data_IF_201487479577
#
_entry.id   IF_201487479577
#
_cell.length_a   1.000
_cell.length_b   1.000
_cell.length_c   1.000
_cell.angle_alpha   90.00
_cell.angle_beta   90.00
_cell.angle_gamma   90.00
#
_symmetry.space_group_name_H-M   'P 1'
#
loop_
_entity.id
_entity.type
_entity.pdbx_description
1 polymer ?
#
# COMPACT_ATOMS: atom_id res chain seq x y z
N UNK A 1 57.39 -29.89 50.71
CA UNK A 1 57.20 -28.74 50.19
C UNK A 1 56.04 -29.10 49.14
N UNK A 2 54.34 -28.67 49.18
CA UNK A 2 53.55 -29.43 48.11
C UNK A 2 53.01 -28.05 47.35
N UNK A 3 53.38 -27.65 46.10
CA UNK A 3 52.88 -27.25 45.05
C UNK A 3 51.51 -27.22 44.91
N UNK A 4 50.97 -26.28 45.25
CA UNK A 4 49.32 -26.35 44.47
C UNK A 4 49.39 -25.80 43.32
N UNK A 5 48.91 -26.96 42.35
CA UNK A 5 48.76 -26.45 41.08
C UNK A 5 46.70 -25.66 40.98
N UNK A 6 46.90 -24.36 40.37
CA UNK A 6 45.54 -23.54 40.28
C UNK A 6 45.06 -23.96 38.76
N UNK A 7 44.29 -25.00 38.92
CA UNK A 7 43.11 -25.01 37.87
C UNK A 7 42.65 -23.92 37.42
N UNK A 8 42.78 -23.39 36.36
CA UNK A 8 41.94 -22.19 35.48
C UNK A 8 41.16 -22.69 34.77
N UNK A 9 39.91 -22.93 35.22
CA UNK A 9 38.81 -23.48 34.13
C UNK A 9 38.37 -22.35 33.59
N UNK A 10 38.96 -22.43 31.98
CA UNK A 10 38.48 -21.57 30.90
C UNK A 10 36.92 -22.35 31.06
N UNK A 11 36.02 -21.14 31.00
CA UNK A 11 34.50 -20.74 30.46
C UNK A 11 34.50 -20.00 29.24
N UNK A 12 34.49 -20.62 27.97
CA UNK A 12 33.90 -20.37 27.21
C UNK A 12 32.81 -19.88 26.69
N UNK A 13 32.56 -18.57 27.13
CA UNK A 13 30.99 -18.26 26.27
C UNK A 13 31.02 -18.11 24.92
N UNK A 14 30.37 -19.16 24.11
CA UNK A 14 29.68 -19.17 23.03
C UNK A 14 28.81 -18.07 22.51
N UNK A 15 29.10 -17.03 22.38
CA UNK A 15 27.72 -15.89 21.75
C UNK A 15 27.38 -16.88 20.79
N UNK A 16 26.24 -17.13 20.76
CA UNK A 16 25.57 -17.47 19.91
C UNK A 16 24.27 -15.77 19.58
N UNK A 17 25.23 -15.58 18.31
CA UNK A 17 24.18 -14.59 17.76
C UNK A 17 23.05 -15.08 16.86
N UNK A 18 22.03 -15.31 17.26
CA UNK A 18 21.09 -15.47 16.37
C UNK A 18 20.87 -14.25 15.63
N UNK A 19 21.49 -14.57 14.00
CA UNK A 19 21.15 -13.66 12.70
C UNK A 19 19.66 -14.01 12.29
N UNK A 20 18.96 -13.21 12.86
CA UNK A 20 17.37 -13.35 12.57
C UNK A 20 17.38 -13.39 10.97
N UNK A 21 16.92 -13.96 9.70
CA UNK A 21 17.15 -14.06 9.09
C UNK A 21 16.05 -13.30 8.32
N UNK A 22 16.07 -11.79 8.01
CA UNK A 22 15.24 -10.86 7.85
C UNK A 22 14.66 -11.19 6.03
N UNK A 23 13.04 -11.89 6.59
CA UNK A 23 12.92 -12.38 4.65
C UNK A 23 12.15 -10.91 4.27
N UNK A 24 12.53 -10.87 2.90
CA UNK A 24 12.23 -9.82 2.38
C UNK A 24 10.65 -9.15 2.31
N UNK A 25 10.33 -8.37 2.20
CA UNK A 25 8.87 -7.89 2.38
C UNK A 25 8.20 -7.63 0.46
N UNK A 26 7.16 -8.67 0.39
CA UNK A 26 6.62 -8.50 -0.27
C UNK A 26 6.07 -7.80 -1.25
N UNK A 27 6.03 -6.19 -1.89
CA UNK A 27 4.53 -5.50 -2.01
C UNK A 27 4.29 -5.22 -3.34
N UNK A 28 2.85 -5.68 -3.35
CA UNK A 28 1.95 -5.36 -4.55
C UNK A 28 2.03 -4.04 -5.26
N UNK A 29 2.63 -3.88 -6.73
CA UNK A 29 2.75 -3.07 -7.13
C UNK A 29 1.42 -2.75 -7.60
N UNK A 30 0.66 -1.74 -7.82
CA UNK A 30 -0.98 -0.90 -7.63
C UNK A 30 -1.97 -2.27 -7.51
N UNK A 31 -1.90 -2.91 -6.66
CA UNK A 31 -1.92 -4.39 -6.22
C UNK A 31 -1.21 -5.13 -6.60
N UNK A 32 -2.06 -6.46 -6.99
CA UNK A 32 -1.57 -7.74 -8.09
C UNK A 32 -1.87 -7.13 -9.42
N UNK A 33 -0.99 -6.36 -10.50
CA UNK A 33 -1.18 -5.46 -11.59
C UNK A 33 -0.96 -6.76 -12.31
N UNK A 34 0.19 -7.84 -12.17
CA UNK A 34 0.72 -8.63 -13.02
C UNK A 34 -1.13 -9.50 -13.33
N UNK A 35 -2.19 -9.59 -12.35
CA UNK A 35 -2.93 -10.92 -12.53
C UNK A 35 -4.32 -9.82 -12.78
N UNK A 36 -4.72 -8.80 -12.16
CA UNK A 36 -5.73 -7.77 -12.13
C UNK A 36 -5.49 -6.90 -12.09
N UNK A 37 -6.43 -5.93 -12.80
CA UNK A 37 -6.36 -4.52 -13.71
C UNK A 37 -6.21 -3.77 -12.11
N UNK A 38 -4.92 -2.95 -12.36
CA UNK A 38 -4.02 -1.78 -11.66
C UNK A 38 -4.94 -0.86 -10.95
N UNK A 39 -4.66 -0.65 -9.92
CA UNK A 39 -5.51 0.52 -9.10
C UNK A 39 -7.01 -0.04 -8.65
N UNK A 40 -7.34 -0.96 -8.66
CA UNK A 40 -8.84 -1.61 -7.88
C UNK A 40 -8.53 -2.21 -7.12
N UNK A 41 -10.41 -2.30 -6.25
CA UNK A 41 -10.53 -3.19 -5.06
C UNK A 41 -9.54 -4.96 -4.89
N UNK A 42 -10.22 -5.13 -6.13
CA UNK A 42 -10.12 -7.05 -7.21
C UNK A 42 -8.49 -6.83 -6.87
N UNK A 43 -7.59 -5.50 -7.51
CA UNK A 43 -6.42 -6.13 -7.20
C UNK A 43 -5.62 -5.94 -6.20
N UNK A 44 -6.17 -5.10 -5.08
CA UNK A 44 -5.23 -5.73 -4.00
C UNK A 44 -5.84 -6.32 -2.90
N UNK A 45 -7.51 -7.01 -3.27
CA UNK A 45 -7.81 -8.23 -2.47
C UNK A 45 -7.07 -9.67 -3.09
N UNK A 46 -6.61 -9.20 -4.40
CA UNK A 46 -5.65 -10.48 -5.22
C UNK A 46 -4.34 -10.45 -4.59
N UNK A 47 -3.97 -9.56 -4.60
CA UNK A 47 -2.13 -8.99 -3.49
C UNK A 47 -2.60 -10.00 -2.31
N UNK A 48 -3.70 -9.30 -1.61
CA UNK A 48 -3.89 -9.78 0.21
C UNK A 48 -3.83 -11.66 -0.62
N UNK A 49 -4.32 -12.07 -0.84
CA UNK A 49 -4.70 -13.59 -1.16
C UNK A 49 -3.46 -14.08 -1.36
N UNK A 50 -2.34 -13.61 -2.39
CA UNK A 50 -1.14 -13.82 -2.75
C UNK A 50 -0.27 -13.90 -1.58
N UNK A 51 -0.40 -13.67 -0.27
CA UNK A 51 -0.16 -13.51 1.04
C UNK A 51 0.65 -12.33 0.63
N UNK A 52 1.11 -11.18 -0.27
CA UNK A 52 1.47 -10.05 -0.24
C UNK A 52 2.16 -9.31 1.71
N UNK A 53 2.71 -9.45 1.92
CA UNK A 53 3.42 -7.78 2.82
C UNK A 53 2.84 -6.84 2.87
N UNK A 54 2.02 -6.13 1.70
CA UNK A 54 1.54 -4.64 1.38
C UNK A 54 1.11 -4.83 0.22
N UNK A 55 0.89 -3.83 -0.24
CA UNK A 55 -0.05 -3.25 -1.64
C UNK A 55 0.90 -2.06 -1.62
N UNK A 56 1.10 -1.49 -2.84
CA UNK A 56 0.94 -0.08 -3.22
C UNK A 56 0.10 0.11 -4.14
N UNK A 57 -0.41 1.44 -4.15
CA UNK A 57 -1.31 2.37 -4.72
C UNK A 57 -0.95 3.77 -4.95
N UNK A 58 -1.30 4.30 -6.36
CA UNK A 58 -1.51 5.41 -6.59
C UNK A 58 -2.17 6.38 -6.28
N UNK A 59 -2.48 7.60 -6.03
CA UNK A 59 -3.49 8.56 -5.84
C UNK A 59 -3.52 10.08 -6.27
N UNK A 60 -4.94 10.69 -6.67
CA UNK A 60 -5.14 11.30 -7.34
C UNK A 60 -6.14 12.39 -6.68
N UNK A 61 -6.22 13.47 -6.26
CA UNK A 61 -7.06 14.81 -6.19
C UNK A 61 -8.02 15.29 -7.46
N UNK A 62 -9.01 14.49 -7.35
CA UNK A 62 -10.27 14.74 -8.63
C UNK A 62 -10.68 16.75 -7.76
N UNK A 63 -11.45 17.28 -8.94
CA UNK A 63 -12.13 18.29 -8.68
C UNK A 63 -12.54 18.60 -8.04
N UNK A 64 -13.38 17.60 -7.56
CA UNK A 64 -14.52 17.80 -5.92
C UNK A 64 -13.73 17.76 -5.11
N UNK A 65 -12.40 17.34 -4.88
CA UNK A 65 -11.68 17.09 -3.82
C UNK A 65 -11.23 15.53 -3.20
N UNK A 66 -12.05 15.19 -3.69
CA UNK A 66 -11.88 13.30 -3.01
C UNK A 66 -10.71 13.20 -3.49
N UNK A 67 -9.96 11.65 -3.02
CA UNK A 67 -8.59 11.46 -3.65
C UNK A 67 -9.22 9.89 -3.81
N UNK A 68 -8.93 9.97 -5.45
CA UNK A 68 -9.52 8.55 -5.91
C UNK A 68 -8.05 7.66 -6.46
N UNK A 69 -8.20 6.62 -6.74
CA UNK A 69 -7.04 5.68 -7.01
C UNK A 69 -6.62 5.37 -8.00
N UNK A 70 -5.85 6.05 -8.94
CA UNK A 70 -5.51 5.89 -10.22
C UNK A 70 -3.92 6.16 -10.55
N UNK A 71 -3.33 5.65 -12.00
CA UNK A 71 -2.31 6.03 -11.79
C UNK A 71 -2.17 6.89 -12.77
N UNK A 72 -2.40 6.79 -14.06
CA UNK A 72 -1.96 7.42 -15.02
C UNK A 72 -2.67 9.49 -14.75
N UNK A 73 -2.43 10.88 -15.19
CA UNK A 73 -3.34 12.18 -14.66
C UNK A 73 -4.31 12.09 -15.48
N UNK A 74 -4.28 11.10 -16.93
CA UNK A 74 -5.10 11.04 -17.85
C UNK A 74 -5.98 9.81 -17.98
N UNK A 75 -7.56 9.92 -18.12
CA UNK A 75 -7.93 8.49 -19.04
C UNK A 75 -8.09 7.62 -19.94
N UNK A 76 -6.70 8.49 -20.62
CA UNK A 76 -6.93 8.26 -21.92
C UNK A 76 -6.73 6.43 -22.43
N UNK A 77 -6.05 5.50 -21.24
CA UNK A 77 -6.13 4.30 -21.39
C UNK A 77 -7.76 3.77 -21.10
N UNK A 78 -8.61 4.50 -20.49
CA UNK A 78 -9.63 3.41 -20.64
C UNK A 78 -10.93 4.33 -20.93
N UNK A 79 -10.60 5.00 -21.89
CA UNK A 79 -11.22 6.20 -22.83
C UNK A 79 -10.73 6.74 -24.24
N UNK A 80 -10.99 6.73 -25.44
CA UNK A 80 -10.85 6.80 -26.67
C UNK A 80 -10.22 8.29 -26.47
N UNK A 81 -10.72 9.14 -25.64
CA UNK A 81 -10.14 10.32 -25.56
C UNK A 81 -9.42 10.42 -24.43
N UNK A 82 -8.87 11.95 -24.34
CA UNK A 82 -7.77 12.31 -23.12
C UNK A 82 -8.98 13.37 -22.25
N UNK A 83 -8.83 12.97 -20.67
CA UNK A 83 -9.37 13.46 -19.79
C UNK A 83 -8.45 13.25 -18.74
N UNK A 84 -8.00 14.45 -18.48
CA UNK A 84 -7.28 15.05 -16.82
C UNK A 84 -8.16 14.34 -15.93
N UNK A 85 -8.15 13.70 -14.89
CA UNK A 85 -8.89 13.08 -13.84
C UNK A 85 -8.58 13.98 -12.84
N UNK A 86 -7.80 14.99 -12.35
CA UNK A 86 -8.17 16.55 -11.42
C UNK A 86 -8.68 17.85 -12.14
N UNK A 87 -9.55 17.55 -13.39
CA UNK A 87 -10.42 18.23 -13.83
C UNK A 87 -11.67 17.57 -13.90
N UNK A 88 -12.25 16.82 -12.83
CA UNK A 88 -13.21 15.66 -13.14
C UNK A 88 -14.12 15.22 -11.89
N UNK A 89 -15.31 15.45 -11.67
CA UNK A 89 -15.88 15.44 -10.20
C UNK A 89 -16.09 13.69 -10.36
N UNK A 90 -15.65 13.46 -8.72
CA UNK A 90 -16.01 12.36 -8.72
C UNK A 90 -17.11 11.22 -8.88
N UNK A 91 -18.33 11.63 -9.58
CA UNK A 91 -19.50 11.36 -10.02
C UNK A 91 -19.16 10.98 -11.43
N UNK A 92 -18.85 11.95 -11.71
CA UNK A 92 -17.80 11.57 -13.34
C UNK A 92 -17.13 10.60 -13.27
N UNK A 93 -15.84 10.23 -12.55
CA UNK A 93 -15.02 9.47 -12.56
C UNK A 93 -15.77 8.00 -12.43
N UNK A 94 -16.70 7.31 -11.17
CA UNK A 94 -17.63 6.42 -11.24
C UNK A 94 -18.32 6.28 -12.16
N UNK A 95 -18.26 7.18 -13.36
CA UNK A 95 -19.31 6.52 -14.56
C UNK A 95 -18.58 5.77 -15.32
N UNK A 96 -16.83 5.51 -15.43
CA UNK A 96 -16.30 4.73 -15.97
C UNK A 96 -15.90 3.63 -15.43
N UNK A 97 -15.36 2.52 -16.27
CA UNK A 97 -14.81 1.76 -16.04
C UNK A 97 -13.27 0.87 -16.25
N UNK A 98 -12.48 0.61 -15.68
CA UNK A 98 -11.54 -0.08 -16.13
C UNK A 98 -11.51 -1.39 -16.67
N UNK A 99 -11.15 -1.66 -17.80
CA UNK A 99 -11.58 -2.95 -18.72
C UNK A 99 -12.70 -3.50 -18.82
N UNK A 100 -13.44 -2.24 -18.76
CA UNK A 100 -15.37 -1.80 -19.05
C UNK A 100 -15.95 -2.93 -17.73
N UNK A 101 -14.94 -3.15 -16.68
CA UNK A 101 -15.44 -3.68 -15.54
C UNK A 101 -15.62 -3.31 -13.77
N UNK A 102 -14.37 -2.69 -14.39
CA UNK A 102 -14.07 -2.70 -12.50
C UNK A 102 -14.03 -0.90 -12.54
N UNK A 103 -14.68 -0.84 -11.32
CA UNK A 103 -14.83 0.95 -10.76
C UNK A 103 -13.40 1.56 -10.58
N UNK A 104 -12.70 2.84 -10.75
CA UNK A 104 -12.07 3.44 -10.01
C UNK A 104 -12.13 3.82 -8.63
N UNK A 105 -11.32 3.31 -7.78
CA UNK A 105 -12.08 3.49 -6.51
C UNK A 105 -11.25 4.79 -5.74
N UNK A 106 -12.01 5.06 -4.58
CA UNK A 106 -11.66 6.44 -3.78
C UNK A 106 -10.18 5.59 -2.70
N UNK A 107 -9.54 6.47 -1.78
CA UNK A 107 -8.52 5.72 -1.20
C UNK A 107 -9.79 5.12 0.52
N UNK A 108 -10.76 6.13 0.53
CA UNK A 108 -11.31 5.72 1.66
C UNK A 108 -12.25 4.35 1.51
N UNK A 109 -12.72 3.86 0.40
CA UNK A 109 -12.92 2.77 -0.33
C UNK A 109 -11.95 1.34 0.00
N UNK A 110 -10.70 1.72 -0.39
CA UNK A 110 -9.65 1.11 -0.29
C UNK A 110 -9.04 0.91 1.25
N UNK A 111 -9.11 2.22 2.40
CA UNK A 111 -8.77 1.64 3.59
C UNK A 111 -10.23 1.10 4.32
N UNK A 112 -11.51 0.82 3.54
CA UNK A 112 -13.01 0.23 4.30
C UNK A 112 -12.59 -1.41 4.06
N UNK A 113 -11.72 -1.73 3.50
CA UNK A 113 -11.26 -3.01 3.21
C UNK A 113 -10.46 -3.30 4.47
N UNK A 114 -10.93 -4.77 4.80
CA UNK A 114 -10.23 -5.41 6.41
C UNK A 114 -8.53 -5.54 5.67
N UNK A 115 -7.90 -4.40 6.07
CA UNK A 115 -6.18 -4.51 5.25
C UNK A 115 -5.19 -5.81 6.72
N UNK A 116 -5.91 -5.48 7.77
CA UNK A 116 -5.18 -6.06 8.75
C UNK A 116 -3.83 -5.32 9.29
N UNK A 117 -2.65 -6.00 9.32
CA UNK A 117 -1.27 -5.70 9.00
C UNK A 117 -0.64 -5.14 7.78
N UNK A 118 -1.31 -5.43 7.19
CA UNK A 118 -0.62 -5.04 5.15
C UNK A 118 0.07 -3.74 5.48
N UNK A 119 1.20 -3.75 4.92
CA UNK A 119 1.80 -2.38 4.19
C UNK A 119 0.92 -1.58 3.62
N UNK A 120 0.35 -0.46 3.68
CA UNK A 120 0.20 0.40 2.23
C UNK A 120 0.66 2.02 1.80
N UNK A 121 1.66 1.20 0.64
CA UNK A 121 2.18 2.23 0.49
C UNK A 121 1.09 3.18 -0.94
N UNK A 122 1.52 4.39 -0.40
CA UNK A 122 0.65 5.38 -1.34
C UNK A 122 1.25 6.40 -2.00
N UNK A 123 1.57 6.31 -3.53
CA UNK A 123 2.22 7.45 -4.42
C UNK A 123 1.21 8.47 -4.49
N UNK A 124 1.89 9.39 -3.91
CA UNK A 124 0.79 10.95 -4.03
C UNK A 124 1.38 11.31 -5.62
N UNK A 125 0.33 11.22 -6.29
CA UNK A 125 0.55 11.92 -7.91
C UNK A 125 -0.40 13.40 -7.36
N UNK A 126 0.28 13.99 -9.09
CA UNK A 126 -0.37 15.04 -9.13
C UNK A 126 -0.08 16.59 -7.84
N UNK A 127 -0.86 17.11 -8.24
CA UNK A 127 -0.86 18.85 -7.48
C UNK A 127 -2.25 18.62 -6.06
N UNK A 128 -1.66 19.05 -4.87
CA UNK A 128 -2.49 19.08 -3.97
C UNK A 128 -3.20 17.64 -3.71
N UNK A 129 -2.35 16.78 -3.34
CA UNK A 129 -3.03 15.15 -2.85
C UNK A 129 -2.38 14.87 -1.74
N UNK A 130 -1.43 15.80 -1.84
CA UNK A 130 -0.89 15.04 0.09
C UNK A 130 -2.06 15.40 1.05
N UNK A 131 -2.69 16.69 1.20
CA UNK A 131 -2.88 17.55 1.93
C UNK A 131 -4.30 16.63 2.83
N UNK A 132 -5.03 16.07 1.68
CA UNK A 132 -6.48 15.35 1.85
C UNK A 132 -5.76 14.29 2.23
N UNK A 133 -4.86 13.60 1.34
CA UNK A 133 -4.66 12.31 1.90
C UNK A 133 -4.15 11.63 2.97
N UNK A 134 -3.34 13.08 3.88
CA UNK A 134 -3.43 12.96 5.63
C UNK A 134 -4.62 12.97 6.48
N UNK A 135 -5.29 13.95 5.84
CA UNK A 135 -6.46 14.36 6.34
C UNK A 135 -7.59 13.13 6.36
N UNK A 136 -7.54 11.71 5.44
CA UNK A 136 -7.92 11.30 5.70
C UNK A 136 -7.48 9.91 6.06
N UNK A 137 -6.49 9.47 6.34
CA UNK A 137 -5.43 8.73 6.67
C UNK A 137 -5.14 9.03 8.26
N UNK A 138 -5.46 10.15 8.88
CA UNK A 138 -5.54 11.05 10.20
C UNK A 138 -6.77 10.28 10.48
N UNK A 139 -8.10 10.39 9.79
CA UNK A 139 -9.93 9.88 10.29
C UNK A 139 -9.77 8.25 10.60
N UNK A 140 -8.83 7.78 9.44
CA UNK A 140 -9.01 5.96 10.17
C UNK A 140 -7.76 6.05 11.25
N UNK A 141 -6.77 6.35 11.58
CA UNK A 141 -6.07 6.17 13.14
C UNK A 141 -6.74 6.57 13.98
N UNK A 142 -7.54 7.49 14.24
CA UNK A 142 -7.74 8.06 15.00
C UNK A 142 -9.35 7.27 15.17
N UNK A 143 -9.69 6.36 14.38
CA UNK A 143 -10.66 5.68 14.99
C UNK A 143 -10.19 4.50 14.72
N UNK A 144 -8.68 3.79 15.15
CA UNK A 144 -8.42 2.55 15.43
C UNK A 144 -8.40 1.38 14.00
N UNK A 145 -8.87 2.40 12.44
CA UNK A 145 -9.27 1.75 11.82
C UNK A 145 -8.05 1.11 10.83
N UNK A 146 -6.74 2.08 10.76
CA UNK A 146 -5.49 1.80 10.61
C UNK A 146 -4.24 1.59 11.31
N UNK A 147 -3.18 1.50 11.45
CA UNK A 147 -1.90 1.65 12.35
C UNK A 147 -1.31 2.15 11.64
#
# INVERSE_FOLDING_TARGET
MYSKAKNFTFISFILFSCIEKQTPLIIGHRGAKGYVAENTIPSVNYAIDLGANGVEIDVFRCKSGEIVVFHDNNLSKILDFNLCIEDLDLKKIKSFRIENKYLIPTLEEILSLQLGDLILNIELKGKGTAIPTIEILRNYFDKDLIK
#
